data_IF_742524012123
#
_entry.id   IF_742524012123
#
_cell.length_a   1.000
_cell.length_b   1.000
_cell.length_c   1.000
_cell.angle_alpha   90.00
_cell.angle_beta   90.00
_cell.angle_gamma   90.00
#
_symmetry.space_group_name_H-M   'P 1'
#
loop_
_entity.id
_entity.type
_entity.pdbx_description
1 polymer ?
#
# COMPACT_ATOMS: atom_id res chain seq x y z
N UNK A 1 -49.51 4.56 -48.74
CA UNK A 1 -48.35 4.20 -48.74
C UNK A 1 -47.09 5.16 -48.87
N UNK A 2 -47.22 5.61 -48.16
CA UNK A 2 -45.87 6.62 -47.28
C UNK A 2 -45.20 6.58 -45.88
N UNK A 3 -43.79 5.70 -46.47
CA UNK A 3 -42.72 5.28 -45.57
C UNK A 3 -42.13 6.96 -44.82
N UNK A 4 -42.76 6.96 -43.31
CA UNK A 4 -42.05 8.03 -42.20
C UNK A 4 -40.62 7.58 -41.85
N UNK A 5 -39.23 7.89 -42.47
CA UNK A 5 -38.45 7.92 -41.94
C UNK A 5 -37.84 8.52 -41.10
N UNK A 6 -37.58 8.03 -39.54
CA UNK A 6 -37.19 8.21 -38.20
C UNK A 6 -35.74 8.28 -37.90
N UNK A 7 -34.89 9.17 -38.37
CA UNK A 7 -33.23 8.78 -38.10
C UNK A 7 -33.17 8.66 -36.23
N UNK A 8 -33.12 7.50 -36.14
CA UNK A 8 -32.53 7.13 -34.78
C UNK A 8 -30.75 8.16 -34.35
N UNK A 9 -31.11 8.80 -34.06
CA UNK A 9 -29.46 9.68 -33.82
C UNK A 9 -29.29 9.08 -32.46
N UNK A 10 -28.24 7.98 -32.21
CA UNK A 10 -27.43 7.18 -31.35
C UNK A 10 -26.37 8.26 -30.71
N UNK A 11 -26.51 8.59 -29.51
CA UNK A 11 -25.86 9.33 -28.65
C UNK A 11 -25.12 8.33 -28.06
N UNK A 12 -23.71 7.72 -29.10
CA UNK A 12 -22.25 7.57 -28.58
C UNK A 12 -21.74 8.79 -27.82
N UNK A 13 -21.90 8.55 -26.33
CA UNK A 13 -21.24 9.76 -25.32
C UNK A 13 -19.79 8.42 -25.59
N UNK A 14 -19.14 8.66 -25.81
CA UNK A 14 -18.22 8.17 -25.73
C UNK A 14 -17.82 8.68 -24.20
N UNK A 15 -17.20 7.85 -23.42
CA UNK A 15 -16.97 7.87 -22.04
C UNK A 15 -15.41 8.15 -22.35
N UNK A 16 -15.12 9.71 -22.63
CA UNK A 16 -13.57 10.05 -22.08
C UNK A 16 -13.21 9.37 -21.12
N UNK A 17 -12.51 8.68 -20.75
CA UNK A 17 -11.77 8.21 -19.70
C UNK A 17 -10.51 9.33 -20.18
N UNK A 18 -10.57 10.51 -19.05
CA UNK A 18 -9.78 11.27 -18.93
C UNK A 18 -8.30 10.38 -18.39
N UNK A 19 -7.54 10.12 -19.18
CA UNK A 19 -6.00 9.49 -18.57
C UNK A 19 -6.21 10.52 -17.79
N UNK A 20 -5.93 9.94 -16.36
CA UNK A 20 -5.01 10.48 -15.38
C UNK A 20 -3.55 11.19 -15.92
N UNK A 21 -3.78 12.46 -16.38
CA UNK A 21 -1.94 12.82 -16.45
C UNK A 21 -1.20 12.08 -15.21
N UNK A 22 -0.35 11.15 -15.30
CA UNK A 22 0.07 10.61 -14.47
C UNK A 22 1.42 11.75 -14.19
N UNK A 23 0.78 12.90 -13.24
CA UNK A 23 1.94 13.72 -12.47
C UNK A 23 3.52 13.35 -11.59
N UNK A 24 3.90 13.29 -12.35
CA UNK A 24 5.46 12.86 -11.90
C UNK A 24 6.39 14.34 -11.11
N UNK A 25 5.87 14.06 -9.94
CA UNK A 25 6.24 15.23 -9.19
C UNK A 25 7.57 15.07 -8.69
N UNK A 26 8.63 16.29 -8.23
CA UNK A 26 9.66 16.20 -7.63
C UNK A 26 9.90 15.44 -6.69
N UNK A 27 10.92 14.70 -6.18
CA UNK A 27 11.35 14.11 -5.08
C UNK A 27 12.12 14.47 -4.44
N UNK A 28 11.96 14.40 -3.26
CA UNK A 28 13.11 14.75 -2.00
C UNK A 28 12.71 13.46 -1.04
N UNK A 29 14.22 12.94 -0.77
CA UNK A 29 14.17 12.18 0.69
C UNK A 29 15.59 12.47 1.12
N UNK A 30 15.60 12.93 2.79
CA UNK A 30 16.23 12.43 3.52
C UNK A 30 17.01 11.64 4.07
N UNK A 31 18.67 11.18 4.37
CA UNK A 31 19.06 10.29 5.01
C UNK A 31 18.72 9.75 6.40
N UNK A 32 18.68 8.56 6.62
CA UNK A 32 18.31 8.11 7.99
C UNK A 32 19.03 9.38 9.52
N UNK A 33 20.20 9.68 9.12
CA UNK A 33 20.96 10.98 10.03
C UNK A 33 20.36 12.07 10.22
N UNK A 34 19.86 12.62 8.52
CA UNK A 34 19.58 13.96 8.29
C UNK A 34 20.44 14.75 7.99
N UNK A 35 21.13 14.16 7.63
CA UNK A 35 22.93 14.71 7.40
C UNK A 35 22.57 15.14 5.81
N UNK A 36 22.20 14.02 4.90
CA UNK A 36 21.97 14.31 3.56
C UNK A 36 20.93 14.19 2.80
N UNK A 37 20.90 15.08 1.76
CA UNK A 37 19.24 14.86 1.18
C UNK A 37 19.36 14.56 -0.45
N UNK A 38 19.05 13.09 -1.19
CA UNK A 38 18.67 13.71 -2.31
C UNK A 38 17.82 14.46 -2.34
N UNK A 39 17.68 15.03 -3.79
CA UNK A 39 16.41 16.02 -4.62
C UNK A 39 16.52 15.18 -6.11
N UNK A 40 15.47 15.11 -6.71
CA UNK A 40 15.19 14.84 -8.08
C UNK A 40 14.35 15.77 -8.54
N UNK A 41 14.63 16.86 -9.22
CA UNK A 41 13.66 17.86 -9.89
C UNK A 41 13.85 18.16 -11.10
N UNK A 42 12.63 18.05 -12.30
CA UNK A 42 12.37 18.16 -13.28
C UNK A 42 12.43 19.70 -13.75
N UNK A 43 12.91 20.18 -14.52
CA UNK A 43 13.27 21.46 -15.10
C UNK A 43 11.47 21.86 -15.34
N UNK A 44 10.42 21.21 -16.03
CA UNK A 44 8.88 21.00 -16.54
C UNK A 44 8.16 21.07 -15.31
N UNK A 45 8.53 20.52 -14.08
CA UNK A 45 7.74 20.91 -13.38
C UNK A 45 7.79 22.60 -12.65
N UNK A 46 8.98 23.18 -12.45
CA UNK A 46 8.96 24.45 -12.93
C UNK A 46 8.29 25.33 -13.60
N UNK A 47 8.62 25.29 -14.64
CA UNK A 47 7.53 25.41 -15.56
C UNK A 47 6.52 25.85 -15.77
N UNK A 48 5.57 24.74 -14.62
CA UNK A 48 3.94 24.15 -14.81
C UNK A 48 3.51 23.40 -15.77
N UNK A 49 4.25 22.64 -16.97
CA UNK A 49 4.50 21.81 -17.76
C UNK A 49 4.23 20.62 -17.17
N UNK A 50 2.89 19.77 -17.13
CA UNK A 50 2.52 18.55 -16.77
C UNK A 50 2.20 17.55 -17.63
N UNK A 51 2.86 17.66 -18.76
CA UNK A 51 2.51 16.97 -19.30
C UNK A 51 4.22 16.11 -20.32
N UNK A 52 4.79 14.81 -19.83
CA UNK A 52 5.79 14.69 -20.38
C UNK A 52 7.46 15.20 -19.85
N UNK A 53 6.74 14.94 -18.24
CA UNK A 53 7.74 15.41 -17.42
C UNK A 53 8.84 14.63 -17.39
N UNK A 54 10.23 15.26 -17.92
CA UNK A 54 11.53 13.81 -17.87
C UNK A 54 12.62 15.34 -17.61
N UNK A 55 13.90 14.52 -17.98
CA UNK A 55 15.13 15.50 -17.99
C UNK A 55 15.64 15.93 -16.34
N UNK A 56 15.11 15.15 -15.26
CA UNK A 56 15.44 15.17 -14.04
C UNK A 56 16.79 15.37 -13.73
N UNK A 57 17.02 16.10 -13.02
CA UNK A 57 18.27 16.78 -12.47
C UNK A 57 18.42 15.98 -11.24
N UNK A 58 19.22 15.17 -10.80
CA UNK A 58 19.77 14.68 -9.45
C UNK A 58 20.56 15.17 -8.38
N UNK A 59 20.45 15.87 -7.60
CA UNK A 59 21.20 16.50 -6.29
C UNK A 59 21.55 16.13 -4.66
N UNK A 60 22.47 15.89 -4.36
CA UNK A 60 22.83 15.19 -3.34
C UNK A 60 23.43 16.44 -2.59
N UNK A 61 23.03 16.74 -1.55
CA UNK A 61 23.33 17.78 -0.38
C UNK A 61 23.29 17.75 0.98
N UNK A 62 25.07 18.24 1.33
CA UNK A 62 24.62 17.91 2.36
C UNK A 62 24.09 19.30 3.60
N UNK A 63 22.66 18.39 4.15
CA UNK A 63 22.35 19.44 4.96
C UNK A 63 22.57 19.87 6.03
N UNK A 64 24.07 20.01 6.26
CA UNK A 64 24.98 20.90 7.48
C UNK A 64 25.30 22.14 6.73
N UNK A 65 25.62 22.03 5.23
CA UNK A 65 26.25 23.04 4.98
C UNK A 65 25.66 23.39 3.70
N UNK A 66 24.58 22.87 3.30
CA UNK A 66 23.61 23.60 2.37
C UNK A 66 24.01 23.11 0.69
N UNK A 67 25.19 22.64 0.53
CA UNK A 67 25.91 22.43 -0.71
C UNK A 67 25.64 21.03 -0.87
N UNK A 68 25.79 21.51 -2.57
CA UNK A 68 25.66 19.96 -3.04
C UNK A 68 26.79 19.42 -3.43
N UNK A 69 26.77 18.08 -2.87
CA UNK A 69 28.00 17.25 -3.17
C UNK A 69 28.30 16.55 -4.67
N UNK A 70 27.50 16.49 -5.68
CA UNK A 70 27.03 16.09 -6.78
C UNK A 70 25.95 16.76 -7.34
N UNK A 71 25.62 16.71 -8.45
CA UNK A 71 24.65 17.08 -9.71
C UNK A 71 24.85 16.08 -10.09
N UNK A 72 23.78 15.86 -11.09
CA UNK A 72 23.89 14.64 -12.69
C UNK A 72 22.42 15.32 -12.90
N UNK A 73 22.24 15.10 -14.58
CA UNK A 73 21.19 15.07 -15.29
C UNK A 73 21.04 13.92 -15.61
N UNK A 74 19.87 13.18 -15.79
CA UNK A 74 19.56 12.20 -16.47
C UNK A 74 19.40 11.99 -17.97
N UNK A 75 19.95 10.87 -18.80
CA UNK A 75 20.45 10.87 -19.81
C UNK A 75 19.41 11.30 -20.68
N UNK A 76 19.58 12.12 -22.05
CA UNK A 76 18.71 12.77 -22.49
C UNK A 76 17.95 11.00 -23.74
N UNK A 77 16.98 10.96 -24.05
CA UNK A 77 16.67 9.82 -25.05
C UNK A 77 17.50 9.84 -26.51
N UNK A 78 17.77 9.03 -26.51
CA UNK A 78 18.42 8.88 -28.08
C UNK A 78 20.26 9.38 -27.83
N UNK A 79 20.92 9.29 -26.69
CA UNK A 79 22.15 10.16 -26.14
C UNK A 79 22.98 8.93 -26.72
N UNK A 80 22.17 7.89 -26.93
CA UNK A 80 23.26 6.41 -27.27
C UNK A 80 23.63 5.32 -25.94
N UNK A 81 23.41 6.14 -24.47
CA UNK A 81 22.45 5.45 -23.11
C UNK A 81 21.50 5.04 -23.11
N UNK A 82 21.42 4.25 -22.62
CA UNK A 82 20.13 3.17 -22.12
C UNK A 82 19.04 4.62 -21.38
N UNK A 83 18.14 4.78 -22.15
CA UNK A 83 16.86 5.89 -21.56
C UNK A 83 16.62 5.21 -19.95
N UNK A 84 16.95 6.26 -18.69
CA UNK A 84 16.65 6.33 -17.70
C UNK A 84 15.24 6.40 -17.95
N UNK A 85 14.02 6.00 -17.16
CA UNK A 85 12.89 6.38 -17.11
C UNK A 85 12.79 7.25 -16.00
N UNK A 86 11.55 7.92 -15.61
CA UNK A 86 11.31 8.87 -14.61
C UNK A 86 11.20 8.62 -13.31
N UNK A 87 11.72 9.03 -12.30
CA UNK A 87 12.24 8.84 -10.86
C UNK A 87 10.74 8.60 -9.99
N UNK A 88 10.11 7.19 -10.17
CA UNK A 88 9.45 6.88 -9.02
C UNK A 88 9.38 7.44 -7.76
N UNK A 89 10.49 7.18 -7.30
CA UNK A 89 11.47 7.10 -5.61
C UNK A 89 12.22 7.00 -5.39
N UNK A 90 13.48 8.28 -4.43
CA UNK A 90 14.16 8.11 -4.67
C UNK A 90 14.60 7.97 -2.62
N UNK A 91 16.30 7.59 -2.40
CA UNK A 91 16.17 7.37 -1.46
C UNK A 91 17.74 7.79 -0.65
N UNK A 92 18.26 8.64 0.35
CA UNK A 92 19.70 8.81 0.57
C UNK A 92 19.87 7.99 1.87
N UNK A 93 21.39 7.67 0.97
CA UNK A 93 22.25 6.83 2.59
C UNK A 93 22.85 7.97 3.11
N UNK A 94 23.33 7.33 4.36
CA UNK A 94 24.07 8.02 5.23
C UNK A 94 25.88 8.44 5.31
N UNK A 95 26.20 7.94 3.91
CA UNK A 95 27.08 7.84 3.38
C UNK A 95 27.42 8.50 1.91
N UNK A 96 26.63 9.24 1.59
CA UNK A 96 26.59 10.19 0.49
C UNK A 96 25.60 9.47 -0.64
N UNK A 97 25.45 8.14 -0.70
CA UNK A 97 24.83 7.71 -1.73
C UNK A 97 23.54 7.83 -1.60
N UNK A 98 22.72 8.04 -2.82
CA UNK A 98 21.01 7.44 -3.65
C UNK A 98 21.30 6.11 -4.26
N UNK A 99 19.88 5.53 -3.99
CA UNK A 99 18.97 5.08 -4.56
C UNK A 99 17.65 5.46 -5.34
N UNK A 100 17.57 5.32 -6.92
CA UNK A 100 16.27 5.83 -7.18
C UNK A 100 15.66 4.39 -8.11
N UNK A 101 14.72 4.52 -7.88
CA UNK A 101 13.48 3.55 -8.02
C UNK A 101 12.67 4.65 -9.46
N UNK A 102 12.77 3.88 -10.94
CA UNK A 102 12.30 4.33 -11.92
C UNK A 102 10.61 4.28 -12.00
N UNK A 103 9.65 4.70 -12.75
CA UNK A 103 8.41 4.40 -13.17
C UNK A 103 8.43 2.65 -13.56
N UNK A 104 9.54 2.21 -14.55
CA UNK A 104 9.86 1.44 -15.05
C UNK A 104 10.28 0.02 -14.37
N UNK A 105 9.87 0.48 -12.79
CA UNK A 105 10.96 -0.57 -11.67
C UNK A 105 11.72 -1.07 -11.55
N UNK A 106 12.83 -0.21 -12.64
CA UNK A 106 14.43 0.14 -12.99
C UNK A 106 15.07 0.60 -11.36
N UNK A 107 15.65 -0.21 -10.41
CA UNK A 107 16.60 0.47 -9.63
C UNK A 107 17.85 0.72 -9.75
N UNK A 108 18.23 1.11 -9.47
CA UNK A 108 20.17 1.93 -9.37
C UNK A 108 19.99 2.70 -8.02
N UNK A 109 21.93 2.66 -8.06
CA UNK A 109 22.22 3.50 -7.27
C UNK A 109 23.17 4.45 -7.79
N UNK A 110 23.42 5.69 -6.97
CA UNK A 110 24.15 6.62 -7.38
C UNK A 110 25.38 6.61 -6.40
N UNK A 111 26.20 6.49 -6.58
CA UNK A 111 27.91 6.54 -5.84
C UNK A 111 28.00 7.74 -5.24
N UNK A 112 28.87 8.11 -4.18
CA UNK A 112 29.23 9.61 -3.89
C UNK A 112 29.69 10.98 -5.02
N UNK A 113 29.97 9.90 -6.29
CA UNK A 113 30.56 11.03 -7.53
C UNK A 113 29.02 10.84 -8.27
N UNK A 114 27.57 10.48 -7.96
CA UNK A 114 26.63 10.86 -8.16
C UNK A 114 26.18 9.46 -9.72
N UNK A 115 27.69 8.74 -10.10
CA UNK A 115 27.69 8.34 -11.07
C UNK A 115 26.83 6.47 -10.99
N UNK A 116 25.52 6.78 -11.64
CA UNK A 116 24.35 5.27 -11.85
C UNK A 116 25.69 4.00 -12.37
N UNK A 117 24.87 3.20 -10.77
CA UNK A 117 25.65 2.27 -10.60
C UNK A 117 24.60 0.63 -10.61
N UNK A 118 24.59 -0.11 -11.25
CA UNK A 118 23.76 -1.07 -10.54
C UNK A 118 22.63 -1.43 -10.69
N UNK A 119 21.84 -0.96 -12.18
CA UNK A 119 20.65 -0.71 -12.85
C UNK A 119 20.30 -2.81 -12.43
N UNK A 120 18.75 -2.56 -12.00
CA UNK A 120 18.58 -4.26 -12.13
C UNK A 120 16.84 -3.89 -11.64
N UNK A 121 16.15 -4.46 -13.10
CA UNK A 121 14.57 -4.75 -12.68
C UNK A 121 14.12 -5.19 -10.91
N UNK A 122 13.70 -5.12 -10.55
CA UNK A 122 13.24 -5.50 -8.78
C UNK A 122 12.11 -6.66 -8.78
N UNK A 123 11.55 -6.72 -9.93
CA UNK A 123 10.63 -7.98 -10.57
C UNK A 123 11.50 -9.04 -10.60
N UNK A 124 12.54 -8.77 -11.17
CA UNK A 124 13.53 -10.62 -11.63
C UNK A 124 13.78 -10.66 -10.55
N UNK A 125 14.00 -10.04 -9.41
CA UNK A 125 14.87 -10.54 -8.01
C UNK A 125 13.44 -11.58 -7.18
N UNK A 126 12.44 -11.69 -8.07
CA UNK A 126 11.69 -12.86 -7.17
C UNK A 126 11.19 -14.11 -7.92
N UNK A 127 11.36 -15.08 -7.42
CA UNK A 127 10.85 -16.80 -8.22
C UNK A 127 9.66 -16.12 -8.93
N UNK A 128 9.16 -16.29 -9.75
CA UNK A 128 8.27 -16.94 -11.01
C UNK A 128 6.93 -17.35 -10.22
N UNK A 129 6.93 -17.99 -9.76
CA UNK A 129 5.92 -18.30 -8.55
C UNK A 129 5.31 -17.11 -8.00
N UNK A 130 6.70 -16.36 -6.91
CA UNK A 130 5.92 -15.10 -6.02
C UNK A 130 5.32 -13.90 -6.95
N UNK A 131 6.37 -14.39 -7.96
CA UNK A 131 5.57 -13.22 -9.00
C UNK A 131 4.18 -13.12 -9.16
N UNK A 132 4.00 -14.40 -9.54
CA UNK A 132 2.64 -14.88 -10.26
C UNK A 132 1.77 -14.48 -8.89
N UNK A 133 2.42 -15.08 -8.08
CA UNK A 133 0.72 -14.95 -6.13
C UNK A 133 0.57 -13.14 -6.18
N UNK A 134 1.34 -12.55 -6.20
CA UNK A 134 1.87 -11.30 -5.19
C UNK A 134 2.02 -10.57 -5.99
N UNK A 135 2.55 -10.43 -7.44
CA UNK A 135 2.70 -8.98 -8.24
C UNK A 135 1.41 -9.59 -9.22
N UNK A 136 0.66 -8.13 -9.51
CA UNK A 136 -0.23 -7.99 -10.71
C UNK A 136 0.61 -8.25 -11.68
N UNK A 137 0.66 -9.04 -13.24
CA UNK A 137 0.63 -8.85 -14.37
C UNK A 137 0.09 -7.61 -15.31
N UNK A 138 -0.21 -6.39 -14.87
CA UNK A 138 -0.42 -5.11 -15.46
C UNK A 138 0.22 -5.22 -16.51
N UNK A 139 0.19 -4.51 -17.42
CA UNK A 139 0.77 -3.87 -18.77
C UNK A 139 1.84 -2.62 -18.10
N UNK A 140 1.57 -2.43 -16.78
CA UNK A 140 2.79 -1.41 -16.47
C UNK A 140 3.41 -1.71 -15.75
N UNK A 141 4.52 -1.31 -15.19
CA UNK A 141 5.21 -1.99 -13.94
C UNK A 141 4.69 -2.18 -12.47
N UNK A 142 5.44 -3.36 -11.66
CA UNK A 142 4.59 -3.86 -10.31
C UNK A 142 4.31 -2.76 -9.33
N UNK A 143 2.67 -2.66 -9.29
CA UNK A 143 1.91 -1.49 -8.47
C UNK A 143 2.73 -2.35 -6.72
N UNK A 144 3.85 -1.86 -6.06
CA UNK A 144 4.18 -2.37 -5.01
C UNK A 144 3.05 -1.97 -4.06
N UNK A 145 2.99 -3.04 -3.25
CA UNK A 145 1.59 -2.68 -2.18
C UNK A 145 2.33 -1.32 -1.14
N UNK A 146 1.60 -0.54 -1.05
CA UNK A 146 1.59 0.29 0.06
C UNK A 146 2.85 0.12 1.73
N UNK A 147 2.06 -1.71 1.42
CA UNK A 147 2.59 -2.43 2.84
C UNK A 147 3.92 -2.86 2.56
N UNK A 148 4.89 -2.46 1.80
CA UNK A 148 6.52 -2.56 1.36
C UNK A 148 6.90 -1.70 2.17
N UNK A 149 8.04 -2.04 1.58
CA UNK A 149 8.78 -0.94 2.85
C UNK A 149 10.51 -0.74 2.20
N UNK A 150 11.12 0.10 1.84
CA UNK A 150 12.50 0.20 1.59
C UNK A 150 13.30 1.53 2.02
N UNK A 151 14.42 0.77 2.88
CA UNK A 151 15.12 1.93 3.56
C UNK A 151 16.56 1.24 3.77
N UNK A 152 17.38 1.91 4.11
CA UNK A 152 19.29 1.87 4.37
C UNK A 152 19.34 1.25 5.63
N UNK A 153 19.92 0.28 5.64
CA UNK A 153 20.40 -0.65 6.90
C UNK A 153 22.04 -0.56 7.01
N UNK A 154 22.11 -0.31 8.48
CA UNK A 154 23.62 -0.18 8.52
C UNK A 154 23.89 -1.21 9.54
N UNK A 155 24.68 -2.52 9.33
CA UNK A 155 25.03 -3.25 10.47
C UNK A 155 26.42 -3.59 10.96
N UNK A 156 26.71 -3.79 11.98
CA UNK A 156 28.07 -3.51 12.31
C UNK A 156 28.68 -4.96 12.58
N UNK A 157 30.03 -5.15 12.58
CA UNK A 157 30.61 -6.16 12.40
C UNK A 157 32.00 -5.94 12.96
N UNK A 158 32.69 -7.03 13.02
CA UNK A 158 34.25 -7.05 13.79
C UNK A 158 35.15 -5.51 12.71
N UNK A 159 34.66 -6.21 11.32
CA UNK A 159 35.41 -5.10 10.10
C UNK A 159 35.19 -3.52 10.07
N UNK A 160 34.23 -3.62 10.81
CA UNK A 160 33.50 -1.91 10.90
C UNK A 160 31.99 -2.23 10.39
N UNK A 161 31.21 -0.95 9.98
CA UNK A 161 29.82 -0.62 9.39
C UNK A 161 29.57 -0.70 7.68
N UNK A 162 28.83 -1.94 7.68
CA UNK A 162 28.63 -2.19 6.37
C UNK A 162 27.11 -1.89 6.14
N UNK A 163 27.01 -0.82 5.14
CA UNK A 163 25.99 -0.17 4.91
C UNK A 163 24.79 -0.90 3.03
N UNK A 164 23.92 -1.07 3.62
CA UNK A 164 23.10 -1.59 2.57
C UNK A 164 21.60 -1.31 2.47
N UNK A 165 20.99 -1.06 1.42
CA UNK A 165 19.67 -0.88 1.20
C UNK A 165 19.09 -2.22 0.81
N UNK A 166 17.73 -1.90 1.91
CA UNK A 166 16.48 -2.70 1.95
C UNK A 166 15.29 -3.24 1.27
N UNK A 167 14.85 -3.74 0.28
CA UNK A 167 13.68 -3.72 0.06
C UNK A 167 12.66 -4.80 0.47
N UNK A 168 11.96 -4.52 1.27
CA UNK A 168 11.31 -5.62 2.42
C UNK A 168 9.93 -5.46 1.34
N UNK A 169 9.22 -6.50 0.25
CA UNK A 169 8.03 -6.63 0.29
C UNK A 169 6.89 -6.83 1.03
N UNK A 170 5.69 -6.64 0.92
CA UNK A 170 4.49 -7.25 1.63
C UNK A 170 4.77 -8.53 2.09
N UNK A 171 4.96 -9.16 1.06
CA UNK A 171 4.57 -10.76 1.32
C UNK A 171 6.13 -11.22 2.39
N UNK A 172 6.50 -10.24 2.81
CA UNK A 172 7.93 -10.64 3.64
C UNK A 172 8.92 -10.95 2.97
N UNK A 173 9.26 -11.31 1.69
CA UNK A 173 10.58 -11.48 0.88
C UNK A 173 11.50 -9.84 1.50
N UNK A 174 12.54 -9.60 1.17
CA UNK A 174 13.58 -8.76 0.91
C UNK A 174 14.69 -9.45 -0.04
N UNK A 175 14.91 -8.08 -1.03
CA UNK A 175 15.81 -7.75 -1.80
C UNK A 175 16.94 -6.85 -1.16
N UNK A 176 18.22 -7.36 -0.77
CA UNK A 176 19.19 -6.62 -0.41
C UNK A 176 20.50 -6.27 -1.95
N UNK A 177 20.60 -4.82 -1.22
CA UNK A 177 21.88 -4.01 -2.09
C UNK A 177 22.91 -3.84 -1.37
N UNK A 178 23.97 -4.68 -2.15
CA UNK A 178 25.35 -4.06 -0.87
C UNK A 178 25.91 -3.36 -1.49
N UNK A 179 25.76 -2.01 -0.56
CA UNK A 179 25.83 -0.23 -1.08
C UNK A 179 27.55 -0.04 -1.61
N UNK A 180 28.25 -0.86 -0.97
CA UNK A 180 30.06 -0.84 -0.70
C UNK A 180 30.52 -0.92 -2.29
N UNK A 181 29.55 -2.84 -2.67
CA UNK A 181 30.16 -3.44 -3.84
C UNK A 181 29.12 -2.89 -4.87
N UNK A 182 27.94 -1.93 -4.87
CA UNK A 182 26.90 -1.98 -5.30
C UNK A 182 26.85 -2.92 -6.47
N UNK A 183 25.91 -3.97 -5.40
CA UNK A 183 25.06 -5.39 -6.60
C UNK A 183 24.32 -5.72 -5.30
N UNK A 184 23.65 -6.14 -6.16
CA UNK A 184 22.38 -7.37 -5.50
C UNK A 184 22.79 -8.25 -5.14
N UNK A 185 22.21 -8.74 -3.78
CA UNK A 185 22.71 -9.88 -3.16
C UNK A 185 21.96 -11.24 -3.48
N UNK A 186 22.31 -12.24 -4.06
CA UNK A 186 21.91 -13.35 -4.48
C UNK A 186 21.27 -14.02 -2.56
N UNK A 187 20.22 -14.76 -2.31
CA UNK A 187 19.73 -14.78 -1.30
C UNK A 187 20.47 -15.88 -0.03
N UNK A 188 21.65 -16.44 -0.77
CA UNK A 188 21.98 -17.48 0.06
C UNK A 188 23.09 -16.99 0.49
N UNK A 189 23.29 -15.69 -0.38
CA UNK A 189 24.70 -14.38 0.51
C UNK A 189 23.54 -13.50 2.02
N UNK A 190 22.51 -13.59 1.86
CA UNK A 190 22.60 -12.52 2.60
C UNK A 190 22.31 -13.16 3.89
N UNK A 191 23.28 -12.70 4.88
CA UNK A 191 23.95 -13.63 6.28
C UNK A 191 22.45 -13.29 7.28
N UNK A 192 22.87 -14.60 8.17
CA UNK A 192 21.49 -13.90 9.14
C UNK A 192 21.33 -13.09 9.92
N UNK A 193 22.94 -12.36 10.46
CA UNK A 193 23.19 -11.13 10.77
C UNK A 193 22.64 -9.58 10.09
N UNK A 194 22.69 -9.80 8.48
CA UNK A 194 21.67 -8.78 7.83
C UNK A 194 20.25 -9.29 7.87
N UNK A 195 19.97 -10.36 8.01
CA UNK A 195 18.31 -10.92 8.21
C UNK A 195 18.05 -9.81 9.92
N UNK A 196 18.86 -10.32 10.67
CA UNK A 196 18.55 -10.18 12.12
C UNK A 196 18.43 -8.56 12.20
N UNK A 197 19.40 -7.88 11.68
CA UNK A 197 19.58 -6.16 11.53
C UNK A 197 18.48 -5.82 10.93
N UNK A 198 18.16 -6.17 9.55
CA UNK A 198 16.81 -5.65 9.16
C UNK A 198 15.56 -5.77 9.76
N UNK A 199 15.36 -6.95 10.53
CA UNK A 199 14.00 -7.58 11.02
C UNK A 199 14.40 -6.30 12.59
N UNK A 200 15.02 -6.34 13.03
CA UNK A 200 15.65 -5.42 14.13
C UNK A 200 15.33 -3.66 14.21
N UNK A 201 15.59 -3.37 12.77
CA UNK A 201 15.25 -1.87 12.05
C UNK A 201 13.81 -1.56 11.80
N UNK A 202 13.21 -2.55 10.83
CA UNK A 202 11.61 -2.83 10.80
C UNK A 202 10.67 -2.74 12.02
N UNK A 203 11.31 -3.84 13.34
CA UNK A 203 10.43 -3.76 14.46
C UNK A 203 10.32 -2.26 15.33
N UNK A 204 11.80 -1.51 14.75
CA UNK A 204 12.07 -0.35 15.56
C UNK A 204 11.26 0.78 14.93
N UNK A 205 11.04 0.56 13.69
CA UNK A 205 10.00 1.57 13.32
C UNK A 205 8.85 1.44 13.28
N UNK A 206 7.89 -0.14 13.03
CA UNK A 206 6.97 -0.30 13.58
C UNK A 206 6.56 0.35 15.20
N UNK A 207 7.38 0.31 15.93
CA UNK A 207 7.25 0.80 17.25
C UNK A 207 7.13 2.42 17.43
N UNK A 208 8.11 2.84 16.47
CA UNK A 208 7.66 4.23 16.58
C UNK A 208 6.94 4.58 15.66
N UNK A 209 6.15 4.51 14.45
CA UNK A 209 4.80 4.75 13.93
C UNK A 209 3.73 4.38 14.65
N UNK A 210 4.02 3.13 15.17
CA UNK A 210 2.45 3.27 16.28
C UNK A 210 2.57 4.22 17.08
N UNK A 211 3.69 4.05 18.00
CA UNK A 211 3.20 4.80 18.95
C UNK A 211 3.16 5.98 18.93
N UNK A 212 3.48 7.38 17.70
CA UNK A 212 3.42 8.42 17.45
C UNK A 212 2.35 8.65 16.77
N UNK A 213 1.52 7.50 15.97
CA UNK A 213 -0.17 7.72 15.71
C UNK A 213 -1.21 7.32 16.94
N UNK A 214 -0.62 6.69 17.90
CA UNK A 214 -1.43 6.06 19.06
C UNK A 214 -2.03 7.62 20.28
N UNK A 215 -0.42 8.30 20.12
CA UNK A 215 -0.40 9.14 20.38
C UNK A 215 -1.16 10.03 20.13
N UNK A 216 -1.29 10.61 18.94
CA UNK A 216 -2.53 11.49 17.84
C UNK A 216 -4.04 11.17 18.32
N UNK A 217 -4.36 9.61 18.32
CA UNK A 217 -5.27 9.39 18.41
C UNK A 217 -5.96 9.52 20.07
N UNK A 218 -5.24 9.96 20.95
CA UNK A 218 -5.95 10.51 22.54
C UNK A 218 -6.20 11.52 22.72
N UNK A 219 -6.12 12.74 21.14
CA UNK A 219 -6.88 14.30 21.48
C UNK A 219 -7.56 13.95 19.47
N UNK A 220 -7.48 13.07 19.15
CA UNK A 220 -8.12 13.31 17.70
C UNK A 220 -8.67 11.89 16.80
N UNK A 221 -9.94 11.90 16.35
CA UNK A 221 -10.24 10.91 16.09
C UNK A 221 -9.88 10.51 14.49
N UNK A 222 -9.13 11.29 14.16
CA UNK A 222 -8.56 11.72 12.96
C UNK A 222 -6.74 11.21 12.98
N UNK A 223 -6.09 10.57 13.01
CA UNK A 223 -4.84 10.91 13.63
C UNK A 223 -4.03 11.04 12.44
N UNK A 224 -4.69 11.37 11.25
CA UNK A 224 -3.73 11.40 9.96
C UNK A 224 -4.82 12.60 8.84
N UNK A 225 -3.76 13.42 8.65
CA UNK A 225 -4.58 14.67 7.61
C UNK A 225 -4.56 14.28 6.32
N UNK A 226 -5.12 13.67 5.96
CA UNK A 226 -5.29 12.85 4.07
C UNK A 226 -5.21 14.20 3.27
N UNK A 227 -5.42 15.09 3.44
CA UNK A 227 -5.55 16.24 2.73
C UNK A 227 -4.19 16.83 1.97
N UNK A 228 -3.12 16.13 2.78
CA UNK A 228 -1.83 17.22 2.29
C UNK A 228 -0.83 16.09 1.76
N UNK A 229 0.19 15.97 1.29
CA UNK A 229 1.54 15.32 0.58
C UNK A 229 1.76 14.78 2.09
N UNK A 230 1.91 15.59 3.16
CA UNK A 230 2.38 14.50 3.94
C UNK A 230 1.72 13.74 5.01
N UNK A 231 0.42 14.43 4.68
CA UNK A 231 -0.81 13.11 5.34
C UNK A 231 -0.74 12.02 4.46
N UNK A 232 -0.90 12.10 3.42
CA UNK A 232 -0.93 10.86 2.19
C UNK A 232 -0.13 9.74 2.79
N UNK A 233 1.68 10.51 3.12
CA UNK A 233 2.79 10.02 3.40
C UNK A 233 2.10 9.03 4.66
N UNK A 234 2.00 10.21 5.46
CA UNK A 234 1.68 9.34 6.98
C UNK A 234 0.45 8.15 7.18
N UNK A 235 -0.75 8.05 6.32
CA UNK A 235 -1.56 7.17 6.26
C UNK A 235 -0.73 6.10 5.98
N UNK A 236 0.00 6.01 4.61
CA UNK A 236 0.97 5.22 3.94
C UNK A 236 2.04 4.38 4.67
N UNK A 237 2.23 5.25 5.71
CA UNK A 237 3.52 4.91 7.15
C UNK A 237 2.71 3.98 8.12
N UNK A 238 1.32 4.72 8.31
CA UNK A 238 0.81 4.38 9.56
C UNK A 238 -0.04 2.55 9.03
N UNK A 239 -0.47 2.44 7.76
CA UNK A 239 -1.01 1.32 7.47
C UNK A 239 -0.04 0.02 7.32
N UNK A 240 1.24 1.01 6.90
CA UNK A 240 2.40 -0.42 6.64
C UNK A 240 2.87 -0.64 8.38
N UNK A 241 3.01 -0.05 9.24
CA UNK A 241 3.30 -0.27 10.39
C UNK A 241 2.34 -1.41 11.18
N UNK A 242 1.43 -0.81 11.03
CA UNK A 242 -0.34 -1.68 11.14
C UNK A 242 0.01 -2.75 10.23
N UNK A 243 -0.18 -3.10 8.87
CA UNK A 243 0.46 -4.46 8.98
C UNK A 243 1.47 -5.17 9.23
N UNK A 244 2.34 -4.73 9.57
CA UNK A 244 3.96 -5.29 9.62
C UNK A 244 3.77 -5.86 11.25
N UNK A 245 3.15 -4.95 12.12
CA UNK A 245 3.10 -5.25 13.66
C UNK A 245 2.20 -6.65 13.48
N UNK A 246 1.34 -6.68 12.41
CA UNK A 246 0.08 -8.14 12.36
C UNK A 246 1.32 -9.53 11.85
N UNK A 247 1.86 -9.08 10.80
CA UNK A 247 2.62 -10.21 9.95
C UNK A 247 4.16 -10.07 10.45
N UNK A 248 4.85 -9.45 11.36
CA UNK A 248 5.87 -9.94 12.12
C UNK A 248 5.51 -10.29 13.32
N UNK A 249 4.17 -10.99 14.05
CA UNK A 249 3.80 -10.67 15.12
C UNK A 249 4.37 -10.22 16.63
N UNK A 250 4.25 -9.19 16.03
CA UNK A 250 4.65 -8.40 17.27
C UNK A 250 3.93 -8.18 18.54
N UNK A 251 3.68 -8.84 19.56
CA UNK A 251 2.70 -8.89 20.48
C UNK A 251 3.08 -7.80 21.54
N UNK A 252 4.12 -7.09 21.60
CA UNK A 252 4.28 -5.73 22.03
C UNK A 252 3.64 -4.66 21.81
N UNK A 253 2.90 -4.49 20.51
CA UNK A 253 2.10 -3.85 19.99
C UNK A 253 0.91 -3.51 20.19
N UNK A 254 0.34 -4.85 20.76
CA UNK A 254 -1.20 -4.85 21.14
C UNK A 254 -1.80 -3.35 21.42
N UNK A 255 -1.46 -3.11 22.12
CA UNK A 255 -1.96 -1.64 23.28
C UNK A 255 -2.15 -0.57 22.11
N UNK A 256 -1.30 -0.08 21.08
CA UNK A 256 -1.02 0.71 19.97
C UNK A 256 -2.36 0.53 19.34
N UNK A 257 -2.47 -0.56 18.91
CA UNK A 257 -3.26 -1.16 17.44
C UNK A 257 -4.96 -1.06 18.39
N UNK A 258 -4.95 -1.82 19.42
CA UNK A 258 -6.43 -1.44 20.26
C UNK A 258 -6.78 0.56 20.47
N UNK A 259 -5.78 1.04 20.23
CA UNK A 259 -6.13 2.39 20.20
C UNK A 259 -6.38 2.80 18.86
N UNK A 260 -5.57 2.78 18.00
CA UNK A 260 -5.67 2.96 16.48
C UNK A 260 -6.67 2.27 15.76
N UNK A 261 -7.36 1.48 16.53
CA UNK A 261 -8.69 0.22 15.65
C UNK A 261 -10.18 1.19 15.94
N UNK A 262 -9.84 2.67 17.28
CA UNK A 262 -10.50 3.36 17.63
C UNK A 262 -10.85 4.54 16.45
N UNK A 263 -9.42 5.00 15.38
CA UNK A 263 -9.58 5.71 14.74
C UNK A 263 -10.50 5.87 13.35
N UNK A 264 -10.37 6.74 12.82
CA UNK A 264 -10.89 7.17 11.18
C UNK A 264 -10.09 7.20 10.61
N UNK A 265 -10.00 7.02 9.39
CA UNK A 265 -8.98 7.95 8.30
C UNK A 265 -9.62 7.45 7.44
N UNK A 266 -10.03 8.84 6.86
CA UNK A 266 -10.59 9.24 5.59
C UNK A 266 -9.68 8.73 4.16
N UNK A 267 -9.83 7.35 3.77
CA UNK A 267 -9.28 6.88 2.75
C UNK A 267 -10.38 6.90 1.72
N UNK A 268 -10.34 7.62 0.20
CA UNK A 268 -11.52 7.32 -0.85
C UNK A 268 -11.12 5.70 -1.23
N UNK A 269 -11.97 4.72 -1.00
CA UNK A 269 -12.30 3.45 -1.54
C UNK A 269 -13.15 3.44 -2.38
N UNK A 270 -13.72 4.38 -3.36
CA UNK A 270 -15.13 4.31 -4.15
C UNK A 270 -14.71 4.72 -5.69
N UNK A 271 -13.90 4.18 -6.66
CA UNK A 271 -14.77 4.58 -7.66
C UNK A 271 -15.28 3.44 -8.67
N UNK A 272 -16.24 3.10 -7.85
CA UNK A 272 -17.43 2.24 -8.59
C UNK A 272 -18.81 2.60 -9.00
N UNK A 273 -19.05 1.60 -9.85
CA UNK A 273 -20.79 2.01 -10.16
C UNK A 273 -21.68 2.20 -9.13
N UNK A 274 -21.54 1.68 -7.81
CA UNK A 274 -22.06 1.31 -6.29
C UNK A 274 -21.20 1.73 -5.68
N UNK A 275 -21.24 2.84 -4.79
CA UNK A 275 -20.07 3.21 -4.19
C UNK A 275 -20.36 3.08 -3.03
N UNK A 276 -19.94 1.36 -2.61
CA UNK A 276 -19.82 1.07 -1.29
C UNK A 276 -18.89 2.01 -0.61
N UNK A 277 -19.17 3.25 -0.04
CA UNK A 277 -17.90 4.37 0.86
C UNK A 277 -17.59 3.30 2.19
N UNK A 278 -16.69 2.26 1.99
CA UNK A 278 -15.89 1.97 2.87
C UNK A 278 -15.07 3.30 3.67
N UNK A 279 -15.17 4.68 3.18
CA UNK A 279 -14.58 5.57 3.34
C UNK A 279 -13.65 6.06 4.56
N UNK A 280 -13.92 5.34 5.85
CA UNK A 280 -13.56 5.92 6.64
C UNK A 280 -12.86 4.74 7.73
N UNK A 281 -12.61 3.51 7.44
CA UNK A 281 -12.57 2.37 8.49
C UNK A 281 -11.43 1.60 7.77
N UNK A 282 -10.38 2.28 6.18
CA UNK A 282 -8.98 0.92 6.35
C UNK A 282 -7.97 1.04 7.43
N UNK A 283 -7.75 2.20 8.29
CA UNK A 283 -7.12 2.27 9.44
C UNK A 283 -7.69 1.02 10.42
N UNK A 284 -9.37 1.23 10.85
CA UNK A 284 -9.94 0.03 11.66
C UNK A 284 -9.63 -1.54 10.98
N UNK A 285 -9.83 -1.68 9.50
CA UNK A 285 -10.10 -3.06 9.03
C UNK A 285 -8.32 -3.87 9.36
N UNK A 286 -7.19 -2.78 8.85
CA UNK A 286 -5.88 -2.96 8.78
C UNK A 286 -5.86 -3.36 10.53
N UNK A 287 -5.93 -2.56 11.31
CA UNK A 287 -5.46 -3.14 12.89
C UNK A 287 -6.78 -4.29 13.34
N UNK A 288 -7.98 -4.58 12.79
CA UNK A 288 -8.56 -5.76 13.30
C UNK A 288 -7.88 -6.57 12.57
N UNK A 289 -7.21 -6.68 11.32
CA UNK A 289 -6.37 -7.82 10.68
C UNK A 289 -5.21 -7.96 11.31
N UNK A 290 -4.43 -7.24 12.07
CA UNK A 290 -3.38 -7.41 12.36
C UNK A 290 -3.40 -7.70 13.86
N UNK A 291 -4.37 -7.16 14.69
CA UNK A 291 -4.94 -8.03 16.04
C UNK A 291 -5.16 -9.77 16.14
N UNK A 292 -6.25 -9.68 15.00
CA UNK A 292 -6.15 -11.83 15.11
C UNK A 292 -5.13 -12.29 14.48
N UNK A 293 -4.52 -11.80 13.82
CA UNK A 293 -2.60 -12.41 13.61
C UNK A 293 -2.08 -12.78 15.03
N UNK A 294 -2.03 -11.72 16.36
CA UNK A 294 -1.55 -11.91 17.25
C UNK A 294 -2.64 -12.32 18.61
N UNK A 295 -3.47 -13.66 17.70
CA UNK A 295 -4.53 -14.22 18.58
C UNK A 295 -4.98 -13.32 19.58
N UNK A 296 -5.56 -12.04 19.18
CA UNK A 296 -6.76 -11.25 19.55
C UNK A 296 -7.83 -10.95 19.10
N UNK A 297 -9.30 -10.80 19.98
CA UNK A 297 -10.41 -10.61 18.94
C UNK A 297 -10.07 -8.99 19.13
N UNK A 298 -10.49 -8.46 17.79
CA UNK A 298 -11.14 -7.24 17.48
C UNK A 298 -12.20 -6.50 18.33
N UNK A 299 -12.45 -5.27 18.17
CA UNK A 299 -13.83 -4.63 18.62
C UNK A 299 -14.80 -4.60 17.22
N UNK A 300 -15.97 -4.96 17.79
CA UNK A 300 -17.07 -4.70 16.72
C UNK A 300 -17.17 -3.23 16.41
N UNK A 301 -17.35 -3.36 14.55
CA UNK A 301 -17.37 -1.92 13.81
C UNK A 301 -18.32 -1.54 14.52
N UNK A 302 -18.27 0.16 14.67
CA UNK A 302 -19.30 0.94 15.26
C UNK A 302 -20.52 1.28 13.88
N UNK A 303 -20.04 0.83 12.16
CA UNK A 303 -20.83 1.21 11.19
C UNK A 303 -20.45 1.16 10.36
N UNK A 304 -20.74 1.54 8.84
CA UNK A 304 -20.46 1.53 7.64
C UNK A 304 -21.42 2.24 6.78
N UNK A 305 -21.17 3.92 5.86
CA UNK A 305 -22.36 3.93 5.28
C UNK A 305 -22.10 2.84 4.04
N UNK A 306 -23.43 2.96 3.47
CA UNK A 306 -23.47 1.76 2.25
C UNK A 306 -24.65 2.68 1.79
N UNK A 307 -23.71 3.08 -0.01
CA UNK A 307 -24.83 3.60 -1.04
C UNK A 307 -24.57 2.61 -2.05
N UNK A 308 -25.96 2.36 -1.77
CA UNK A 308 -26.89 1.33 -2.53
C UNK A 308 -27.90 1.77 -4.02
N UNK A 309 -26.96 1.72 -5.19
CA UNK A 309 -27.59 2.48 -6.17
C UNK A 309 -27.32 3.31 -6.58
N UNK A 310 -27.49 4.09 -8.13
CA UNK A 310 -27.32 5.15 -9.10
C UNK A 310 -27.85 6.53 -8.14
N UNK A 311 -27.65 7.35 -7.29
CA UNK A 311 -28.85 8.25 -6.86
C UNK A 311 -29.80 8.13 -5.95
N UNK A 312 -30.03 6.55 -5.26
CA UNK A 312 -30.57 7.02 -3.79
C UNK A 312 -30.08 7.71 -2.67
N UNK A 313 -30.39 8.41 -1.96
CA UNK A 313 -29.43 8.50 -0.48
C UNK A 313 -28.64 7.60 0.11
N UNK A 314 -27.67 7.70 0.35
CA UNK A 314 -27.03 6.74 1.74
C UNK A 314 -27.20 6.46 2.70
N UNK A 315 -27.64 5.26 3.00
CA UNK A 315 -28.47 4.30 4.04
C UNK A 315 -27.06 4.36 5.23
N UNK A 316 -27.00 4.53 6.24
CA UNK A 316 -25.66 3.92 6.89
C UNK A 316 -26.43 2.60 7.91
N UNK A 317 -25.40 1.77 7.31
CA UNK A 317 -25.59 0.46 7.85
C UNK A 317 -25.47 0.20 8.93
N UNK A 318 -25.91 -0.17 10.24
CA UNK A 318 -25.46 -0.13 11.88
C UNK A 318 -25.48 -1.69 11.76
N UNK A 319 -24.28 -2.26 12.41
CA UNK A 319 -24.60 -3.74 12.61
C UNK A 319 -24.72 -3.64 14.25
N UNK A 320 -25.95 -4.63 14.97
CA UNK A 320 -25.82 -4.99 16.25
C UNK A 320 -26.09 -6.55 16.31
N UNK A 321 -25.37 -6.59 15.04
CA UNK A 321 -24.31 -8.43 15.51
C UNK A 321 -22.74 -7.88 16.04
N UNK A 322 -22.75 -8.55 17.10
CA UNK A 322 -21.43 -8.57 17.70
C UNK A 322 -20.60 -9.34 17.26
N UNK A 323 -19.18 -9.38 16.73
CA UNK A 323 -18.31 -10.05 16.36
C UNK A 323 -17.79 -11.79 16.72
N UNK A 324 -18.44 -11.40 18.36
CA UNK A 324 -18.66 -13.00 18.70
C UNK A 324 -19.61 -14.00 17.90
N UNK A 325 -20.86 -13.70 18.09
CA UNK A 325 -21.75 -13.80 17.50
C UNK A 325 -22.10 -14.45 16.27
N UNK A 326 -20.60 -13.79 15.40
CA UNK A 326 -20.74 -14.01 14.04
C UNK A 326 -21.15 -15.62 13.67
N UNK A 327 -19.94 -16.10 14.02
CA UNK A 327 -19.91 -17.69 13.88
C UNK A 327 -21.28 -18.52 13.98
N UNK A 328 -22.22 -18.05 14.83
CA UNK A 328 -23.83 -18.69 14.95
C UNK A 328 -24.51 -18.06 13.98
N UNK A 329 -24.04 -17.07 13.45
CA UNK A 329 -25.05 -16.58 12.42
C UNK A 329 -24.77 -16.78 10.64
N UNK A 330 -23.20 -17.28 10.87
CA UNK A 330 -22.28 -17.44 9.48
C UNK A 330 -23.32 -18.47 8.67
N UNK A 331 -24.36 -20.05 9.36
CA UNK A 331 -25.09 -20.61 8.12
C UNK A 331 -26.81 -19.93 7.86
N UNK A 332 -26.94 -18.61 8.56
CA UNK A 332 -28.04 -17.94 8.20
C UNK A 332 -27.95 -17.10 6.93
N UNK A 333 -26.85 -16.97 6.28
CA UNK A 333 -26.65 -16.24 4.95
C UNK A 333 -26.93 -16.76 4.13
N UNK A 334 -27.69 -16.05 2.90
CA UNK A 334 -28.79 -17.67 2.05
C UNK A 334 -28.89 -16.46 0.75
N UNK A 335 -28.77 -17.54 0.17
CA UNK A 335 -28.94 -16.60 -1.94
C UNK A 335 -30.08 -15.97 -1.60
N UNK A 336 -30.21 -14.90 -2.20
CA UNK A 336 -31.32 -14.22 -2.65
C UNK A 336 -31.51 -12.97 -1.45
N UNK A 337 -30.32 -12.60 -0.61
CA UNK A 337 -30.39 -12.01 0.81
C UNK A 337 -29.91 -10.51 -0.13
N UNK A 338 -30.43 -9.38 0.48
CA UNK A 338 -30.08 -7.86 0.27
C UNK A 338 -28.84 -8.00 1.25
N UNK A 339 -28.29 -6.81 1.02
CA UNK A 339 -27.17 -6.92 1.68
C UNK A 339 -27.33 -6.06 3.05
N UNK A 340 -28.68 -5.06 2.83
CA UNK A 340 -29.42 -4.76 3.87
C UNK A 340 -29.55 -6.56 5.45
N UNK A 341 -30.42 -7.06 4.38
CA UNK A 341 -30.60 -8.41 5.34
C UNK A 341 -28.83 -9.23 5.81
N UNK A 342 -28.22 -9.05 4.96
CA UNK A 342 -26.99 -10.05 5.08
C UNK A 342 -26.28 -9.58 6.15
N UNK A 343 -26.38 -7.57 6.38
CA UNK A 343 -25.91 -6.96 7.31
C UNK A 343 -26.59 -7.18 8.96
N UNK A 344 -27.57 -6.54 8.59
CA UNK A 344 -28.81 -7.30 9.98
C UNK A 344 -28.46 -8.66 10.00
N UNK A 345 -27.70 -9.57 9.66
CA UNK A 345 -28.05 -10.84 9.84
C UNK A 345 -26.77 -11.41 10.73
N UNK A 346 -25.50 -10.98 9.94
CA UNK A 346 -24.05 -11.33 10.42
C UNK A 346 -23.04 -10.24 10.64
N UNK A 347 -23.77 -8.86 10.28
CA UNK A 347 -22.81 -7.87 10.81
C UNK A 347 -22.49 -6.65 9.76
N UNK A 348 -20.95 -6.16 9.75
CA UNK A 348 -20.59 -5.50 8.68
C UNK A 348 -19.55 -6.23 8.28
N UNK A 349 -19.03 -6.33 7.28
CA UNK A 349 -17.82 -6.91 6.73
C UNK A 349 -16.88 -6.64 6.62
N UNK A 350 -15.67 -7.56 6.98
CA UNK A 350 -14.51 -7.15 7.64
C UNK A 350 -13.63 -6.85 6.64
N UNK A 351 -13.79 -7.30 5.45
CA UNK A 351 -12.94 -6.70 3.95
C UNK A 351 -13.88 -6.83 2.75
N UNK A 352 -13.56 -5.55 1.82
CA UNK A 352 -14.27 -6.04 0.61
C UNK A 352 -13.15 -5.42 -0.59
N UNK A 353 -12.96 -6.03 -1.77
CA UNK A 353 -11.68 -6.15 -2.31
C UNK A 353 -12.37 -5.07 -3.18
N UNK A 354 -11.47 -4.35 -3.20
CA UNK A 354 -10.79 -3.17 -4.51
C UNK A 354 -10.99 -3.96 -5.57
N UNK A 355 -11.40 -2.99 -7.04
CA UNK A 355 -12.03 -3.78 -8.11
C UNK A 355 -13.42 -4.65 -8.61
N UNK A 356 -14.57 -4.19 -7.92
CA UNK A 356 -15.47 -4.62 -8.53
C UNK A 356 -15.99 -6.16 -8.13
N UNK A 357 -15.57 -7.48 -7.94
CA UNK A 357 -15.81 -8.72 -7.34
C UNK A 357 -17.00 -8.70 -6.64
N UNK A 358 -17.65 -8.03 -5.99
CA UNK A 358 -19.05 -7.66 -5.42
C UNK A 358 -19.27 -9.15 -4.21
N UNK A 359 -17.82 -9.18 -3.11
CA UNK A 359 -17.72 -9.70 -2.55
C UNK A 359 -17.73 -9.23 -0.91
N UNK A 360 -18.39 -9.38 -0.19
CA UNK A 360 -18.06 -9.59 1.22
C UNK A 360 -17.09 -10.27 1.84
N UNK A 361 -16.20 -10.27 2.66
CA UNK A 361 -15.72 -11.12 3.42
C UNK A 361 -15.65 -10.57 4.99
N UNK A 362 -16.37 -11.83 5.73
CA UNK A 362 -16.04 -11.37 7.36
C UNK A 362 -15.24 -12.34 7.96
N UNK A 363 -14.73 -12.24 8.94
CA UNK A 363 -13.45 -12.70 9.72
C UNK A 363 -14.22 -13.64 10.48
N UNK A 364 -14.16 -15.27 11.18
CA UNK A 364 -15.06 -15.47 12.23
C UNK A 364 -13.96 -15.91 13.48
N UNK A 365 -14.28 -15.58 14.12
CA UNK A 365 -12.93 -15.14 15.78
C UNK A 365 -13.52 -16.69 16.23
N UNK A 366 -13.72 -17.92 16.09
CA UNK A 366 -14.99 -18.86 16.90
C UNK A 366 -13.20 -20.03 17.18
N UNK A 367 -13.63 -20.94 17.71
CA UNK A 367 -12.52 -22.21 17.95
C UNK A 367 -11.96 -22.46 17.30
N UNK A 368 -12.47 -23.00 15.86
CA UNK A 368 -11.70 -22.96 14.76
C UNK A 368 -12.29 -21.55 13.52
N UNK A 369 -11.00 -20.78 13.59
CA UNK A 369 -12.10 -19.58 12.95
C UNK A 369 -11.71 -19.52 11.50
N UNK A 370 -12.88 -19.36 10.80
CA UNK A 370 -12.49 -19.42 9.54
C UNK A 370 -12.83 -17.90 8.72
N UNK A 371 -12.89 -17.90 7.27
CA UNK A 371 -13.47 -16.66 6.53
C UNK A 371 -14.51 -17.01 5.66
N UNK A 372 -15.79 -16.19 6.39
CA UNK A 372 -17.03 -16.40 5.56
C UNK A 372 -17.30 -15.29 4.18
N UNK A 373 -17.04 -15.70 2.74
CA UNK A 373 -17.25 -14.87 1.87
C UNK A 373 -18.56 -15.02 0.67
N UNK A 374 -19.12 -13.91 0.90
CA UNK A 374 -20.68 -13.28 0.36
C UNK A 374 -20.64 -12.78 -0.72
N UNK A 375 -21.17 -13.16 -1.80
CA UNK A 375 -20.60 -12.48 -3.44
C UNK A 375 -22.36 -12.37 -3.75
N UNK A 376 -22.29 -10.72 -4.09
CA UNK A 376 -23.57 -10.58 -4.74
C UNK A 376 -23.86 -10.39 -6.09
N UNK A 377 -24.32 -10.58 -7.09
CA UNK A 377 -25.09 -10.06 -8.35
C UNK A 377 -23.89 -8.97 -8.62
N UNK A 378 -24.29 -8.48 -10.11
CA UNK A 378 -23.46 -7.88 -10.67
C UNK A 378 -23.78 -6.26 -10.12
N UNK A 379 -25.55 -6.14 -10.07
CA UNK A 379 -26.29 -4.99 -9.77
C UNK A 379 -25.41 -4.85 -7.96
N UNK A 380 -24.84 -5.19 -7.45
CA UNK A 380 -24.82 -5.63 -6.06
C UNK A 380 -25.56 -5.52 -4.65
N UNK A 381 -26.62 -6.18 -5.26
CA UNK A 381 -28.18 -6.28 -4.98
C UNK A 381 -28.67 -7.70 -4.07
N UNK A 382 -28.20 -8.83 -4.78
CA UNK A 382 -28.80 -9.72 -4.19
C UNK A 382 -27.42 -10.68 -4.06
N UNK A 383 -27.55 -11.57 -2.81
CA UNK A 383 -26.70 -12.46 -2.46
C UNK A 383 -26.82 -13.48 -3.43
N UNK A 384 -25.37 -14.22 -4.14
CA UNK A 384 -25.97 -14.73 -5.07
C UNK A 384 -24.72 -16.45 -4.81
N UNK A 385 -23.92 -16.38 -4.38
CA UNK A 385 -23.31 -17.54 -3.46
C UNK A 385 -22.79 -16.95 -2.02
N UNK A 386 -22.40 -18.10 -1.04
CA UNK A 386 -21.81 -18.12 -0.08
C UNK A 386 -20.46 -19.15 0.04
N UNK A 387 -19.43 -19.01 0.32
CA UNK A 387 -18.16 -19.73 0.35
C UNK A 387 -17.41 -19.43 1.83
N UNK A 388 -17.58 -20.48 2.77
CA UNK A 388 -17.03 -20.79 3.64
C UNK A 388 -15.28 -21.18 3.57
N UNK A 389 -14.39 -20.48 4.20
CA UNK A 389 -13.10 -20.99 3.53
C UNK A 389 -12.01 -21.41 5.26
N UNK A 390 -11.98 -22.18 4.86
CA UNK A 390 -11.39 -22.78 6.35
C UNK A 390 -9.96 -22.24 6.89
N UNK A 391 -9.36 -21.93 6.14
CA UNK A 391 -7.98 -21.08 6.63
C UNK A 391 -8.66 -19.81 6.16
N UNK A 392 -8.19 -19.16 7.51
CA UNK A 392 -8.95 -17.57 7.30
C UNK A 392 -8.22 -16.92 6.41
N UNK A 393 -8.50 -16.38 5.81
CA UNK A 393 -7.78 -15.55 4.49
C UNK A 393 -6.58 -14.54 5.34
N UNK A 394 -7.03 -13.82 7.02
CA UNK A 394 -6.11 -13.09 7.74
C UNK A 394 -4.71 -14.02 8.09
N UNK A 395 -4.74 -15.46 8.30
CA UNK A 395 -3.94 -15.71 8.74
C UNK A 395 -2.59 -16.07 7.76
N UNK A 396 -2.68 -16.04 6.96
CA UNK A 396 -1.16 -15.84 5.53
C UNK A 396 -1.32 -14.67 4.99
N UNK A 397 -0.12 -13.95 4.83
CA UNK A 397 -0.18 -12.70 3.73
C UNK A 397 -0.60 -13.59 2.04
N UNK A 398 -1.48 -12.22 1.84
CA UNK A 398 -2.62 -12.93 0.85
C UNK A 398 -2.39 -11.68 -0.33
N UNK A 399 -3.28 -11.30 -1.11
CA UNK A 399 -3.98 -10.57 -1.89
C UNK A 399 -4.55 -9.33 -1.49
N UNK A 400 -5.19 -10.29 -0.09
CA UNK A 400 -5.98 -9.04 1.07
C UNK A 400 -5.26 -7.83 1.57
N UNK A 401 -3.85 -8.15 1.69
CA UNK A 401 -2.87 -6.95 2.42
C UNK A 401 -2.31 -6.57 1.42
N UNK A 402 -2.58 -6.87 -0.16
CA UNK A 402 -1.91 -6.10 -1.24
C UNK A 402 -3.05 -4.59 -1.13
N UNK A 403 -4.24 -5.19 -1.35
CA UNK A 403 -5.15 -3.70 -1.67
C UNK A 403 -5.71 -3.21 -0.48
N UNK A 404 -4.84 -2.92 0.48
CA UNK A 404 -5.46 -2.54 1.59
C UNK A 404 -5.33 -0.45 1.68
N UNK A 405 -4.39 -0.26 0.60
CA UNK A 405 -4.21 1.18 0.46
C UNK A 405 -3.35 1.97 -0.96
N UNK A 406 -3.49 3.28 -0.87
CA UNK A 406 -3.44 3.70 -2.40
C UNK A 406 -2.26 4.66 -2.31
#
# INVERSE_FOLDING_TARGET
MRACMATLLGFLLLQANSARADYNEDKTADSPSGRFRIEARSPDNAAGKREDQGHFEYSMIDTTTGKALWTRKQPEPGAGEDVEAVPEGVFAGDDGVAIVRTEEDEIFMLDTSGKKKTPFFIDERFPLRERAEFAENSDRPIHWSGNSRWYFLNVKSDAGTASYFVIRAYWGRRVVLDISAGVVMEDEKVTADIQAAAREAEEAWVREVLARFAKKAETSKYPVESATEQGNRDAKDLACAIFLAGAMELSTEIPALKKLEKCHVHGSTGMGRHSLSFHDDQVRQACQTALRRLGKTPRQATGVEVSVGKGAGSDELKSEVSIKERVSHAGEIEKGMTIQETVKRIGLPDFHPWGGNNTFEYDMDGEAPFTLRVHFDDDFMKVTWVQRVETPVWKKISKRDKGMWW
#
